data_IF_668538499026
#
_entry.id   IF_668538499026
#
_cell.length_a   1.000
_cell.length_b   1.000
_cell.length_c   1.000
_cell.angle_alpha   90.00
_cell.angle_beta   90.00
_cell.angle_gamma   90.00
#
_symmetry.space_group_name_H-M   'P 1'
#
loop_
_entity.id
_entity.type
_entity.pdbx_description
1 polymer ?
#
# COMPACT_ATOMS: atom_id res chain seq x y z
N UNK A 1 16.74 -8.57 -4.42
CA UNK A 1 15.48 -8.41 -4.78
C UNK A 1 14.42 -8.71 -3.88
N UNK A 2 13.73 -8.33 -2.96
CA UNK A 2 12.50 -8.95 -2.67
C UNK A 2 11.16 -8.31 -3.19
N UNK A 3 9.81 -9.19 -3.67
CA UNK A 3 8.81 -8.26 -4.12
C UNK A 3 8.14 -7.89 -3.03
N UNK A 4 7.73 -6.37 -3.26
CA UNK A 4 6.70 -6.04 -2.03
C UNK A 4 5.89 -5.64 -1.86
N UNK A 5 5.03 -7.42 -3.11
CA UNK A 5 3.51 -7.73 -2.77
C UNK A 5 3.33 -8.49 -1.50
N UNK A 6 5.08 -9.27 -0.79
CA UNK A 6 5.05 -9.83 0.14
C UNK A 6 4.60 -8.84 0.90
N UNK A 7 5.00 -7.93 1.63
CA UNK A 7 5.07 -6.91 2.40
C UNK A 7 3.62 -6.48 2.65
N UNK A 8 3.02 -6.02 1.36
CA UNK A 8 2.00 -5.94 1.54
C UNK A 8 0.88 -6.69 1.96
N UNK A 9 0.91 -8.47 1.95
CA UNK A 9 0.01 -9.18 2.44
C UNK A 9 0.76 -9.14 3.72
N UNK A 10 1.62 -9.37 4.10
CA UNK A 10 2.46 -9.69 5.71
C UNK A 10 1.02 -7.96 6.33
N UNK A 11 1.16 -7.20 5.94
CA UNK A 11 0.50 -5.96 6.67
C UNK A 11 -1.27 -6.55 6.35
N UNK A 12 -1.59 -6.97 5.91
CA UNK A 12 -2.83 -7.64 5.36
C UNK A 12 -3.11 -8.49 6.58
N UNK A 13 -2.64 -9.40 6.07
CA UNK A 13 -2.59 -10.40 7.92
C UNK A 13 -2.42 -9.76 9.09
N UNK A 14 -1.61 -9.26 9.47
CA UNK A 14 -1.30 -8.47 10.60
C UNK A 14 -2.78 -7.50 11.01
N UNK A 15 -3.26 -6.83 9.66
CA UNK A 15 -4.76 -6.50 10.19
C UNK A 15 -5.53 -7.49 10.38
N UNK A 16 -5.63 -8.09 9.71
CA UNK A 16 -6.39 -9.33 10.25
C UNK A 16 -6.56 -10.05 11.26
N UNK A 17 -5.56 -10.18 11.58
CA UNK A 17 -5.18 -10.66 13.29
C UNK A 17 -5.88 -9.88 14.27
N UNK A 18 -5.21 -8.68 14.22
CA UNK A 18 -5.41 -7.79 15.10
C UNK A 18 -7.42 -6.92 15.24
N UNK A 19 -7.83 -7.17 13.91
CA UNK A 19 -8.95 -6.67 13.59
C UNK A 19 -10.05 -7.17 13.11
N UNK A 20 -9.70 -8.71 13.01
CA UNK A 20 -10.54 -9.76 11.98
C UNK A 20 -11.00 -8.86 11.13
N UNK A 21 -10.07 -7.69 10.41
CA UNK A 21 -10.37 -7.41 9.41
C UNK A 21 -9.51 -6.27 8.87
N UNK A 22 -9.26 -6.20 7.73
CA UNK A 22 -8.26 -4.98 7.03
C UNK A 22 -8.37 -3.93 6.87
N UNK A 23 -8.79 -3.30 7.48
CA UNK A 23 -8.69 -1.53 7.64
C UNK A 23 -7.66 -0.76 7.62
N UNK A 24 -6.92 -1.45 8.67
CA UNK A 24 -5.29 -0.65 8.63
C UNK A 24 -4.34 -1.26 7.87
N UNK A 25 -3.93 -0.99 6.59
CA UNK A 25 -3.55 -1.45 5.77
C UNK A 25 -2.63 -0.73 4.64
N UNK A 26 -3.27 0.81 4.99
CA UNK A 26 -2.68 2.11 4.11
C UNK A 26 -2.19 2.76 5.61
N UNK A 27 -1.47 4.33 5.36
CA UNK A 27 -0.75 4.65 6.16
C UNK A 27 0.60 4.56 7.35
N UNK A 28 1.29 5.41 7.53
CA UNK A 28 2.19 5.39 8.40
C UNK A 28 1.89 5.15 9.92
N UNK A 29 0.73 5.59 9.93
CA UNK A 29 0.32 5.64 11.78
C UNK A 29 -0.82 4.05 11.52
N UNK A 30 -1.64 4.21 10.50
CA UNK A 30 -3.02 3.36 10.55
C UNK A 30 -2.48 1.79 10.02
N UNK A 31 -0.87 1.57 10.38
CA UNK A 31 -0.56 0.08 9.74
C UNK A 31 -0.23 -0.28 8.61
N UNK A 32 -0.21 0.69 7.74
CA UNK A 32 0.55 0.37 6.52
C UNK A 32 2.05 1.08 6.13
N UNK A 33 2.94 1.30 7.44
CA UNK A 33 4.21 0.93 8.00
C UNK A 33 4.80 -0.43 7.92
N UNK A 34 6.20 -0.64 7.05
CA UNK A 34 6.87 -1.71 6.99
C UNK A 34 8.13 -1.25 7.97
N UNK A 35 8.47 -2.10 8.95
CA UNK A 35 9.62 -1.60 9.74
C UNK A 35 10.44 -2.25 9.48
N UNK A 36 11.74 -2.41 9.92
CA UNK A 36 12.94 -3.22 9.99
C UNK A 36 13.61 -3.48 8.79
N UNK A 37 13.60 -2.58 7.39
CA UNK A 37 14.28 -3.29 5.77
C UNK A 37 15.41 -2.97 6.62
N UNK A 38 15.77 -4.10 5.67
CA UNK A 38 17.25 -4.33 5.26
C UNK A 38 18.35 -3.46 4.70
N UNK A 39 19.18 -2.40 5.38
CA UNK A 39 19.90 -1.05 5.10
C UNK A 39 21.13 -1.28 4.87
N UNK A 40 21.17 -1.64 3.74
CA UNK A 40 22.99 -1.89 3.36
C UNK A 40 24.19 -0.78 3.17
N UNK A 41 24.63 -0.67 4.50
CA UNK A 41 25.61 0.63 4.37
C UNK A 41 27.09 0.48 3.95
N UNK A 42 27.70 1.21 3.27
CA UNK A 42 28.90 1.10 2.60
C UNK A 42 29.47 2.29 2.46
N UNK A 43 31.05 2.23 3.14
CA UNK A 43 31.82 3.33 2.85
C UNK A 43 31.98 3.99 0.75
N UNK A 44 31.79 5.34 1.07
CA UNK A 44 31.75 6.06 -0.16
C UNK A 44 32.43 7.00 0.45
N UNK A 45 33.73 7.61 -0.42
CA UNK A 45 34.36 9.26 -0.28
C UNK A 45 34.56 9.17 1.35
N UNK A 46 34.84 8.43 1.63
CA UNK A 46 35.71 8.44 3.78
C UNK A 46 34.07 8.71 4.30
N UNK A 47 32.74 8.84 4.03
CA UNK A 47 32.04 8.95 4.60
C UNK A 47 31.47 7.43 4.54
N UNK A 48 30.63 7.13 5.56
CA UNK A 48 29.53 5.86 5.84
C UNK A 48 27.94 6.60 5.07
N UNK A 49 28.12 5.57 4.16
CA UNK A 49 26.43 6.29 3.48
C UNK A 49 25.85 5.09 3.22
N UNK A 50 24.46 5.15 3.86
CA UNK A 50 23.10 4.10 3.44
C UNK A 50 22.59 3.67 2.46
N UNK A 51 22.67 2.95 1.65
CA UNK A 51 21.78 2.15 0.79
C UNK A 51 20.41 1.94 0.63
N UNK A 52 19.61 2.91 0.05
CA UNK A 52 18.54 2.72 -0.13
C UNK A 52 17.90 0.84 0.10
N UNK A 53 17.00 0.32 0.78
CA UNK A 53 16.71 -0.70 0.66
C UNK A 53 15.79 -0.83 -0.43
N UNK A 54 14.60 -0.30 -0.38
CA UNK A 54 13.95 0.03 -2.01
C UNK A 54 14.17 0.23 -3.00
N UNK A 55 13.77 -0.02 -4.44
CA UNK A 55 14.54 0.09 -5.86
C UNK A 55 15.16 1.51 -6.32
N UNK A 56 13.75 2.02 -5.80
CA UNK A 56 13.30 3.90 -6.28
C UNK A 56 12.89 4.37 -5.01
N UNK A 57 13.57 5.48 -4.92
CA UNK A 57 12.59 6.62 -3.96
C UNK A 57 11.56 7.41 -4.18
N UNK A 58 10.59 7.13 -3.90
CA UNK A 58 9.01 7.84 -4.53
C UNK A 58 9.00 8.93 -3.65
N UNK A 59 8.58 10.14 -4.81
CA UNK A 59 8.08 11.37 -3.62
C UNK A 59 6.86 11.47 -3.82
N UNK A 60 6.09 11.89 -2.48
CA UNK A 60 4.62 12.18 -2.21
C UNK A 60 4.11 12.27 -3.60
N UNK A 61 4.87 13.39 -4.43
CA UNK A 61 3.79 13.62 -5.69
C UNK A 61 3.76 12.56 -6.82
N UNK A 62 4.91 11.30 -6.88
CA UNK A 62 5.32 10.98 -7.77
C UNK A 62 3.77 9.35 -7.41
N UNK A 63 4.18 9.46 -6.01
CA UNK A 63 3.31 7.95 -5.39
C UNK A 63 1.64 8.78 -5.55
N UNK A 64 1.36 10.21 -5.51
CA UNK A 64 0.04 10.28 -5.85
C UNK A 64 -0.25 9.75 -7.46
N UNK A 65 0.47 10.17 -8.25
CA UNK A 65 -0.09 9.90 -9.75
C UNK A 65 0.22 8.34 -10.18
N UNK A 66 1.16 7.40 -9.10
CA UNK A 66 0.88 6.24 -9.37
C UNK A 66 -0.11 5.75 -8.92
N UNK A 67 -1.45 6.06 -7.90
CA UNK A 67 -2.01 5.53 -7.35
C UNK A 67 -3.58 5.99 -8.19
N UNK A 68 -3.24 7.29 -8.80
CA UNK A 68 -4.26 7.74 -9.89
C UNK A 68 -4.51 6.80 -10.66
N UNK A 69 -3.46 6.31 -11.29
CA UNK A 69 -3.41 4.71 -12.46
C UNK A 69 -3.36 3.91 -11.48
N UNK A 70 -3.84 3.36 -10.45
CA UNK A 70 -4.39 2.58 -9.55
C UNK A 70 -3.11 1.33 -9.20
N UNK A 71 -2.02 1.97 -9.37
CA UNK A 71 -0.78 1.39 -8.18
C UNK A 71 -0.24 1.33 -7.13
N UNK A 72 0.10 0.72 -6.08
CA UNK A 72 0.54 0.51 -4.97
C UNK A 72 1.86 0.57 -4.78
N UNK A 73 2.60 1.42 -4.48
CA UNK A 73 3.91 1.90 -4.12
C UNK A 73 4.23 1.88 -2.47
N UNK A 74 5.44 1.45 -2.67
CA UNK A 74 6.01 1.92 -1.06
C UNK A 74 7.01 2.56 -0.82
N UNK A 75 6.53 3.77 -0.01
CA UNK A 75 7.49 4.94 -0.18
C UNK A 75 8.23 4.62 1.18
N UNK A 76 9.51 4.91 1.12
CA UNK A 76 10.64 5.07 1.84
C UNK A 76 10.67 6.46 2.65
N UNK A 77 11.23 6.77 4.20
CA UNK A 77 11.69 8.03 4.51
C UNK A 77 13.09 8.10 4.43
N UNK A 78 13.73 9.33 3.94
CA UNK A 78 15.16 9.08 4.02
C UNK A 78 15.87 8.99 5.25
N UNK A 79 17.08 8.08 5.43
CA UNK A 79 17.59 8.19 6.57
C UNK A 79 16.85 7.23 7.28
N UNK A 80 15.82 6.93 7.18
CA UNK A 80 15.47 5.51 7.93
C UNK A 80 15.07 3.95 7.23
N UNK A 81 15.31 3.25 8.01
CA UNK A 81 15.18 1.85 7.78
C UNK A 81 13.14 1.77 7.18
N UNK A 82 12.40 2.28 7.71
CA UNK A 82 10.84 2.85 7.91
C UNK A 82 10.71 3.02 6.33
N UNK A 83 9.76 2.18 5.65
CA UNK A 83 8.88 2.24 4.46
C UNK A 83 7.28 2.58 4.89
N UNK A 84 6.48 3.10 3.82
CA UNK A 84 5.13 2.96 4.16
C UNK A 84 4.12 3.03 2.94
N UNK A 85 2.75 2.17 2.63
CA UNK A 85 1.54 2.11 1.76
C UNK A 85 0.70 3.17 2.25
N UNK A 86 0.80 4.91 1.57
CA UNK A 86 0.23 5.20 1.42
C UNK A 86 -1.24 5.56 0.64
N UNK A 87 -1.34 4.32 -0.14
CA UNK A 87 -2.16 3.91 -0.89
C UNK A 87 -2.97 2.87 -1.71
N UNK A 88 -3.78 2.00 -1.19
CA UNK A 88 -4.31 0.89 -2.13
C UNK A 88 -5.56 0.25 -2.96
N UNK A 89 -4.85 1.26 -4.24
CA UNK A 89 -5.97 1.09 -5.25
C UNK A 89 -5.95 0.13 -6.02
N UNK A 90 -7.06 -0.61 -6.56
CA UNK A 90 -6.97 -1.28 -7.44
C UNK A 90 -6.45 -0.87 -8.89
N UNK A 91 -5.93 -1.94 -9.55
CA UNK A 91 -5.99 -1.66 -11.24
C UNK A 91 -7.00 -1.47 -12.04
N UNK A 92 -7.83 -1.84 -11.86
CA UNK A 92 -9.61 -1.42 -12.26
C UNK A 92 -9.65 0.05 -12.37
N UNK A 93 -9.61 0.09 -13.83
CA UNK A 93 -9.63 1.63 -14.48
C UNK A 93 -10.79 1.66 -14.80
N UNK A 94 -11.50 2.78 -14.26
CA UNK A 94 -13.05 3.12 -14.13
C UNK A 94 -13.26 3.93 -15.28
N UNK A 95 -13.85 3.14 -16.48
CA UNK A 95 -14.35 3.35 -17.40
C UNK A 95 -15.30 4.66 -17.18
N UNK A 96 -15.00 6.09 -17.80
CA UNK A 96 -15.49 6.99 -17.55
C UNK A 96 -17.08 7.20 -18.02
N UNK A 97 -17.94 6.71 -17.11
CA UNK A 97 -19.58 6.89 -17.00
C UNK A 97 -19.50 8.40 -16.47
N UNK A 98 -20.26 9.25 -17.89
CA UNK A 98 -19.93 11.11 -17.30
C UNK A 98 -21.10 11.63 -16.41
N UNK A 99 -21.40 10.27 -15.47
CA UNK A 99 -22.51 11.01 -14.41
C UNK A 99 -21.50 11.05 -13.03
N UNK A 100 -20.91 12.34 -12.78
CA UNK A 100 -20.13 13.36 -11.79
C UNK A 100 -20.33 12.26 -10.51
N UNK A 101 -21.91 12.28 -10.01
CA UNK A 101 -22.16 11.38 -9.03
C UNK A 101 -21.71 10.22 -8.47
N UNK A 102 -21.51 9.58 -9.17
CA UNK A 102 -20.95 8.53 -9.22
C UNK A 102 -19.22 7.66 -9.22
N UNK A 103 -18.46 8.71 -9.70
CA UNK A 103 -17.10 8.65 -9.74
C UNK A 103 -16.39 8.66 -7.92
N UNK A 104 -17.01 9.21 -7.06
CA UNK A 104 -16.70 9.01 -5.77
C UNK A 104 -17.33 7.52 -5.06
N UNK A 105 -18.75 7.05 -5.46
CA UNK A 105 -18.81 6.18 -4.44
C UNK A 105 -18.02 4.79 -5.53
N UNK A 106 -17.37 4.74 -6.44
CA UNK A 106 -16.87 4.01 -7.77
C UNK A 106 -15.83 3.97 -7.30
N UNK A 107 -14.62 5.24 -6.66
CA UNK A 107 -13.27 4.97 -5.89
C UNK A 107 -13.98 4.31 -4.79
N UNK A 108 -14.63 4.50 -3.91
CA UNK A 108 -14.88 3.49 -2.97
C UNK A 108 -14.54 2.42 -3.12
N UNK A 109 -15.15 1.62 -4.44
CA UNK A 109 -15.21 0.71 -4.84
C UNK A 109 -13.72 -0.09 -5.35
N UNK A 110 -12.63 0.54 -5.80
CA UNK A 110 -12.04 0.71 -6.72
C UNK A 110 -10.65 0.25 -5.16
N UNK A 111 -10.97 0.34 -3.81
CA UNK A 111 -9.70 0.52 -2.81
C UNK A 111 -9.75 -1.00 -2.34
N UNK A 112 -8.66 -1.39 -2.20
CA UNK A 112 -8.54 -2.86 -1.49
C UNK A 112 -9.46 -2.57 -0.56
N UNK A 113 -9.31 -1.66 0.48
CA UNK A 113 -9.73 -1.60 1.99
C UNK A 113 -11.00 -1.90 1.84
N UNK A 114 -12.43 -1.51 1.24
CA UNK A 114 -13.55 -1.06 0.82
C UNK A 114 -13.69 -2.44 0.29
N UNK A 115 -13.00 -3.46 -0.87
CA UNK A 115 -13.65 -4.35 -1.59
C UNK A 115 -13.76 -5.59 -0.61
N UNK A 116 -12.56 -5.87 0.05
CA UNK A 116 -12.55 -7.14 1.50
C UNK A 116 -13.70 -7.23 2.03
N UNK A 117 -14.60 -5.86 2.56
CA UNK A 117 -15.91 -6.19 3.46
C UNK A 117 -16.53 -7.18 2.22
N UNK A 118 -16.83 -6.10 1.30
CA UNK A 118 -18.06 -6.75 0.08
C UNK A 118 -17.75 -8.52 -0.41
N UNK A 119 -16.57 -8.68 -0.18
CA UNK A 119 -15.85 -10.36 -0.25
C UNK A 119 -16.32 -11.13 0.57
N UNK A 120 -15.81 -10.61 1.94
CA UNK A 120 -16.20 -11.46 2.98
C UNK A 120 -17.60 -11.97 3.42
N UNK A 121 -18.26 -10.90 3.44
CA UNK A 121 -19.66 -11.11 3.66
C UNK A 121 -20.61 -11.60 2.16
N UNK A 122 -19.64 -11.93 1.29
CA UNK A 122 -20.22 -12.80 0.47
C UNK A 122 -20.18 -14.27 -0.04
N UNK A 123 -19.20 -14.47 0.79
CA UNK A 123 -18.93 -16.00 1.32
C UNK A 123 -19.32 -15.78 1.94
N UNK A 124 -19.55 -15.76 3.28
CA UNK A 124 -20.44 -16.00 4.67
C UNK A 124 -22.01 -16.29 4.21
N UNK A 125 -22.10 -15.49 3.17
CA UNK A 125 -23.32 -16.13 2.34
C UNK A 125 -23.79 -17.23 1.84
N UNK A 126 -22.21 -18.23 1.37
CA UNK A 126 -22.28 -19.44 0.68
C UNK A 126 -22.55 -20.32 1.44
N UNK A 127 -22.04 -20.18 2.72
CA UNK A 127 -21.47 -21.70 3.99
C UNK A 127 -23.08 -21.26 5.19
N UNK A 128 -23.89 -21.34 4.43
CA UNK A 128 -25.29 -21.75 5.63
C UNK A 128 -26.81 -21.95 4.68
#
# INVERSE_FOLDING_TARGET
MGNTAYLLAERLTDSFAKYRWCPNIIGPQSGGAVENLPVHTYEAFGQLQAKIPTEVLITDRREFEMAEEGFISLTMRKGSDNAAFFSANSVQNLRSFQIRLKVKLLRLTSSWVLSFPTCSSLTAWRTT
#
